data_IF_667556023558
#
_entry.id   IF_667556023558
#
_cell.length_a   1.000
_cell.length_b   1.000
_cell.length_c   1.000
_cell.angle_alpha   90.00
_cell.angle_beta   90.00
_cell.angle_gamma   90.00
#
_symmetry.space_group_name_H-M   'P 1'
#
loop_
_entity.id
_entity.type
_entity.pdbx_description
1 polymer ?
#
# COMPACT_ATOMS: atom_id res chain seq x y z
N UNK A 1 -13.39 -1.02 2.30
CA UNK A 1 -12.51 -0.48 0.88
C UNK A 1 -13.59 0.93 -0.01
N UNK A 2 -14.04 1.30 0.32
CA UNK A 2 -14.87 2.35 -0.16
C UNK A 2 -14.48 2.94 -1.35
N UNK A 3 -16.03 1.86 -2.27
CA UNK A 3 -15.80 2.44 -4.08
C UNK A 3 -15.91 3.73 -4.15
N UNK A 4 -15.02 4.63 -4.23
CA UNK A 4 -15.01 5.52 -5.19
C UNK A 4 -15.84 5.69 -6.29
N UNK A 5 -16.85 6.63 -6.07
CA UNK A 5 -17.99 6.56 -7.36
C UNK A 5 -17.28 7.60 -7.70
N UNK A 6 -16.83 7.13 -9.05
CA UNK A 6 -16.35 8.61 -10.19
C UNK A 6 -17.31 8.80 -10.77
N UNK A 7 -17.45 9.86 -10.72
CA UNK A 7 -18.38 10.73 -11.30
C UNK A 7 -17.99 11.29 -13.01
N UNK A 8 -19.12 10.88 -13.70
CA UNK A 8 -18.50 10.79 -14.85
C UNK A 8 -17.77 12.31 -15.34
N UNK A 9 -16.81 12.34 -15.59
CA UNK A 9 -15.75 14.03 -16.31
C UNK A 9 -16.71 14.27 -17.47
N UNK A 10 -16.61 15.47 -17.50
CA UNK A 10 -17.20 15.96 -18.91
C UNK A 10 -16.24 17.13 -19.45
N UNK A 11 -16.28 18.05 -20.51
CA UNK A 11 -15.88 18.98 -20.67
C UNK A 11 -15.76 20.22 -19.92
N UNK A 12 -17.02 20.23 -18.92
CA UNK A 12 -17.10 21.31 -17.94
C UNK A 12 -16.14 21.12 -16.62
N UNK A 13 -15.86 19.93 -16.43
CA UNK A 13 -14.81 19.47 -15.36
C UNK A 13 -13.64 20.52 -15.44
N UNK A 14 -14.15 21.23 -14.04
CA UNK A 14 -12.35 22.37 -13.97
C UNK A 14 -10.85 20.77 -13.72
N UNK A 15 -9.83 21.44 -14.16
CA UNK A 15 -8.91 20.72 -14.06
C UNK A 15 -8.56 20.45 -13.22
N UNK A 16 -8.82 21.34 -11.68
CA UNK A 16 -9.02 20.33 -10.06
C UNK A 16 -9.24 19.65 -9.46
N UNK A 17 -10.35 19.40 -10.72
CA UNK A 17 -11.37 18.34 -10.03
C UNK A 17 -11.08 16.93 -11.21
N UNK A 18 -10.15 16.94 -12.37
CA UNK A 18 -10.06 16.38 -13.31
C UNK A 18 -9.21 15.03 -12.61
N UNK A 19 -9.82 13.99 -12.78
CA UNK A 19 -9.64 12.71 -11.37
C UNK A 19 -8.06 11.98 -11.97
N UNK A 20 -7.12 12.48 -12.58
CA UNK A 20 -6.38 11.13 -13.44
C UNK A 20 -4.92 11.68 -13.14
N UNK A 21 -4.60 12.33 -11.99
CA UNK A 21 -3.36 12.57 -11.63
C UNK A 21 -3.63 12.26 -9.88
N UNK A 22 -3.74 11.55 -8.94
CA UNK A 22 -3.67 11.75 -7.87
C UNK A 22 -2.14 10.98 -6.80
N UNK A 23 -1.82 11.49 -6.30
CA UNK A 23 -0.36 11.48 -4.97
C UNK A 23 -1.08 10.99 -3.77
N UNK A 24 -0.45 10.45 -3.51
CA UNK A 24 -1.01 9.23 -1.89
C UNK A 24 0.53 9.76 -1.15
N UNK A 25 -0.19 10.37 0.21
CA UNK A 25 1.21 10.98 0.90
C UNK A 25 0.97 9.73 2.21
N UNK A 26 2.16 9.48 2.84
CA UNK A 26 1.94 8.85 3.77
C UNK A 26 3.00 9.17 4.78
N UNK A 27 2.98 8.44 6.50
CA UNK A 27 3.92 8.57 7.24
C UNK A 27 4.07 7.23 7.01
N UNK A 28 5.47 6.71 7.95
CA UNK A 28 6.46 5.50 8.03
C UNK A 28 5.91 5.43 9.59
N UNK A 29 5.20 5.95 10.21
CA UNK A 29 5.09 5.14 11.73
C UNK A 29 2.98 5.84 12.47
N UNK A 30 2.51 6.84 12.11
CA UNK A 30 1.12 7.44 12.17
C UNK A 30 0.36 6.67 11.19
N UNK A 31 -0.62 6.38 11.47
CA UNK A 31 -1.82 5.92 10.83
C UNK A 31 -2.28 7.60 9.71
N UNK A 32 -1.70 8.66 9.93
CA UNK A 32 -2.45 9.73 8.47
C UNK A 32 -1.66 9.13 7.24
N UNK A 33 -2.34 9.45 6.06
CA UNK A 33 -2.34 9.48 4.82
C UNK A 33 -3.34 10.63 4.45
N UNK A 34 -3.18 10.76 3.18
CA UNK A 34 -3.26 11.85 2.56
C UNK A 34 -3.52 11.10 0.70
N UNK A 35 -4.66 11.37 0.34
CA UNK A 35 -4.43 11.48 -1.21
C UNK A 35 -4.98 12.21 -2.52
N UNK A 36 -4.22 13.48 -2.87
CA UNK A 36 -4.05 14.46 -3.08
C UNK A 36 -4.24 14.43 -4.55
N UNK A 37 -5.08 15.25 -5.65
CA UNK A 37 -5.05 15.60 -6.84
C UNK A 37 -3.66 17.05 -6.73
N UNK A 38 -2.55 16.23 -7.91
CA UNK A 38 -1.66 17.00 -8.65
C UNK A 38 -1.95 18.42 -8.95
N UNK A 39 -3.31 18.70 -9.37
CA UNK A 39 -3.65 20.01 -9.70
C UNK A 39 -3.79 20.73 -8.36
N UNK A 40 -4.60 20.42 -7.98
CA UNK A 40 -4.58 20.76 -6.42
C UNK A 40 -3.55 21.32 -5.67
N UNK A 41 -2.70 20.29 -5.44
CA UNK A 41 -1.06 21.02 -5.26
C UNK A 41 -0.10 22.08 -5.54
N UNK A 42 -0.77 22.05 -7.31
CA UNK A 42 0.21 22.91 -8.22
C UNK A 42 -0.78 24.35 -7.79
N UNK A 43 -2.14 23.94 -7.75
CA UNK A 43 -2.73 25.52 -6.83
C UNK A 43 -2.14 25.71 -5.53
N UNK A 44 -1.96 25.19 -4.65
CA UNK A 44 -1.90 25.47 -3.54
C UNK A 44 -0.29 25.86 -2.96
N UNK A 45 0.49 25.14 -4.03
CA UNK A 45 1.99 25.11 -3.63
C UNK A 45 2.52 25.83 -4.75
N UNK A 46 2.14 26.17 -5.73
CA UNK A 46 2.42 26.02 -7.10
C UNK A 46 3.21 24.95 -7.56
N UNK A 47 3.30 25.87 -9.15
CA UNK A 47 4.05 24.20 -9.66
C UNK A 47 5.36 23.86 -9.73
N UNK A 48 6.51 25.08 -9.28
CA UNK A 48 7.29 24.69 -9.30
C UNK A 48 7.99 23.92 -7.48
N UNK A 49 6.93 23.84 -7.11
CA UNK A 49 6.76 23.47 -5.46
C UNK A 49 7.53 21.98 -5.20
N UNK A 50 8.77 22.12 -4.71
CA UNK A 50 9.21 20.36 -4.69
C UNK A 50 8.12 19.71 -3.85
N UNK A 51 8.52 19.07 -3.79
CA UNK A 51 7.52 17.39 -3.13
C UNK A 51 8.03 17.63 -1.90
N UNK A 52 8.92 17.76 -1.30
CA UNK A 52 9.57 17.75 -0.13
C UNK A 52 9.22 18.83 0.67
N UNK A 53 8.70 20.00 0.40
CA UNK A 53 7.65 20.79 1.15
C UNK A 53 5.93 20.68 1.01
N UNK A 54 5.82 20.18 0.14
CA UNK A 54 4.33 19.84 0.35
C UNK A 54 4.82 18.52 1.37
N UNK A 55 5.53 17.47 1.70
CA UNK A 55 6.07 16.32 2.65
C UNK A 55 5.85 17.03 3.87
N UNK A 56 6.61 18.03 4.11
CA UNK A 56 6.81 18.97 5.42
C UNK A 56 5.76 19.52 6.10
N UNK A 57 4.68 19.56 5.11
CA UNK A 57 3.40 20.86 5.64
C UNK A 57 2.56 19.42 5.98
N UNK A 58 2.50 18.66 5.38
CA UNK A 58 1.96 17.34 5.47
C UNK A 58 2.01 16.28 6.92
N UNK A 59 3.26 16.66 7.30
CA UNK A 59 3.70 16.03 8.78
C UNK A 59 3.91 17.64 9.62
N UNK A 60 3.51 18.65 9.49
CA UNK A 60 3.59 19.51 10.51
C UNK A 60 3.35 18.85 11.99
N UNK A 61 2.04 18.48 12.10
CA UNK A 61 1.01 18.08 12.95
C UNK A 61 1.79 16.45 13.58
N UNK A 62 2.52 15.87 12.42
CA UNK A 62 2.82 14.75 13.32
C UNK A 62 3.18 14.22 14.25
N UNK A 63 2.88 13.72 15.59
CA UNK A 63 3.25 13.50 17.03
C UNK A 63 5.19 12.78 16.79
N UNK A 64 5.41 12.17 15.74
CA UNK A 64 6.96 11.90 15.39
C UNK A 64 7.48 12.23 14.65
N UNK A 65 7.26 13.82 14.11
CA UNK A 65 7.98 14.95 13.46
C UNK A 65 9.03 15.65 13.65
N UNK A 66 10.27 14.96 13.84
CA UNK A 66 11.84 15.45 14.23
C UNK A 66 11.56 17.42 14.64
N UNK A 67 11.03 17.76 13.74
CA UNK A 67 11.16 19.81 14.07
C UNK A 67 9.95 19.75 14.91
N UNK A 68 9.22 18.82 15.69
CA UNK A 68 7.87 19.34 16.75
C UNK A 68 8.45 19.74 17.77
N UNK A 69 8.49 20.64 18.12
CA UNK A 69 9.22 21.10 19.24
C UNK A 69 8.86 20.33 20.64
N UNK A 70 7.60 20.27 20.56
CA UNK A 70 7.50 19.44 21.78
C UNK A 70 7.42 18.23 21.60
N UNK A 71 8.14 17.41 20.66
CA UNK A 71 8.44 16.09 20.59
C UNK A 71 10.18 16.06 20.89
N UNK A 72 10.87 15.37 22.10
CA UNK A 72 12.43 15.30 22.31
C UNK A 72 12.75 13.61 21.47
N UNK A 73 13.37 14.08 20.56
CA UNK A 73 14.17 12.70 19.41
C UNK A 73 14.60 11.86 20.27
N UNK A 74 14.11 10.65 20.60
CA UNK A 74 15.33 9.77 21.16
C UNK A 74 16.21 9.54 20.17
N UNK A 75 17.93 8.96 20.68
CA UNK A 75 18.67 8.42 19.60
C UNK A 75 18.28 6.86 18.81
N UNK A 76 17.33 6.48 19.67
CA UNK A 76 16.79 5.27 18.29
C UNK A 76 15.43 5.10 18.04
N UNK A 77 14.77 6.82 18.35
CA UNK A 77 13.40 6.86 18.55
C UNK A 77 12.68 7.13 17.19
N UNK A 78 11.72 6.36 16.87
CA UNK A 78 11.01 6.58 15.66
C UNK A 78 10.45 8.20 15.43
N UNK A 79 11.55 8.51 13.70
CA UNK A 79 11.31 9.69 13.46
C UNK A 79 10.44 9.37 11.93
N UNK A 80 9.26 10.62 12.09
CA UNK A 80 8.24 10.43 11.02
C UNK A 80 9.30 11.13 9.57
N UNK A 81 8.70 10.58 8.46
CA UNK A 81 9.70 11.13 7.22
C UNK A 81 8.51 10.72 6.08
N UNK A 82 7.32 11.58 6.13
CA UNK A 82 6.56 11.31 5.27
C UNK A 82 7.00 11.09 4.07
N UNK A 83 6.72 10.25 3.12
CA UNK A 83 6.82 9.65 1.90
C UNK A 83 5.63 9.73 0.68
N UNK A 84 6.17 9.92 -0.62
CA UNK A 84 4.96 9.61 -0.89
C UNK A 84 5.29 8.08 -2.21
N UNK A 85 4.43 7.61 -1.75
CA UNK A 85 4.71 5.96 -2.21
C UNK A 85 4.88 5.85 -3.81
N UNK A 86 3.93 7.05 -4.34
CA UNK A 86 3.39 6.65 -6.34
C UNK A 86 5.32 7.34 -6.63
N UNK A 87 5.90 7.60 -5.96
CA UNK A 87 7.13 8.37 -6.84
C UNK A 87 8.54 7.11 -6.30
N UNK A 88 8.41 6.48 -5.09
CA UNK A 88 9.18 5.43 -5.16
C UNK A 88 8.87 4.32 -5.65
N UNK A 89 7.74 4.02 -6.56
CA UNK A 89 7.34 2.56 -7.15
C UNK A 89 7.46 3.98 -8.88
N UNK A 90 8.16 3.23 -9.78
CA UNK A 90 8.17 2.86 -11.05
C UNK A 90 6.88 2.53 -11.53
N UNK A 91 5.81 2.42 -11.10
CA UNK A 91 4.55 1.62 -11.40
C UNK A 91 3.65 3.47 -11.76
N UNK A 92 3.13 4.12 -12.66
CA UNK A 92 1.98 4.58 -12.71
C UNK A 92 1.36 4.27 -11.66
N UNK A 93 0.78 5.69 -10.18
CA UNK A 93 -0.50 5.41 -9.20
C UNK A 93 -1.54 4.67 -9.87
N UNK A 94 -2.00 5.21 -11.51
CA UNK A 94 -3.30 4.63 -11.49
C UNK A 94 -3.43 3.62 -12.88
N UNK A 95 -2.34 2.78 -12.54
CA UNK A 95 -2.38 1.91 -13.28
C UNK A 95 -2.89 0.72 -12.27
N UNK A 96 -4.57 -0.12 -13.02
CA UNK A 96 -5.29 -0.73 -12.05
C UNK A 96 -4.17 -2.23 -11.86
N UNK A 97 -4.35 -3.00 -10.86
CA UNK A 97 -3.78 -4.08 -10.89
C UNK A 97 -3.90 -5.26 -12.19
N UNK A 98 -5.06 -5.07 -12.53
CA UNK A 98 -5.46 -5.84 -13.58
C UNK A 98 -4.47 -5.43 -14.91
N UNK A 99 -3.85 -4.69 -15.18
CA UNK A 99 -3.46 -3.39 -15.98
C UNK A 99 -1.44 -3.91 -15.61
N UNK A 100 -1.24 -4.04 -14.52
CA UNK A 100 0.28 -4.31 -14.18
C UNK A 100 0.40 -5.98 -14.76
N UNK A 101 1.51 -5.99 -15.34
CA UNK A 101 1.35 -7.41 -16.04
C UNK A 101 1.62 -8.77 -15.10
N UNK A 102 0.47 -9.75 -15.28
CA UNK A 102 0.73 -11.15 -14.66
C UNK A 102 1.99 -11.53 -13.99
N UNK A 103 2.24 -11.47 -12.87
CA UNK A 103 3.35 -11.89 -12.23
C UNK A 103 2.94 -13.52 -12.20
N UNK A 104 4.26 -14.50 -12.55
CA UNK A 104 4.96 -16.00 -12.41
C UNK A 104 5.06 -16.09 -11.13
N UNK A 105 3.60 -17.00 -10.43
CA UNK A 105 3.98 -17.34 -9.10
C UNK A 105 4.54 -18.53 -9.48
N UNK A 106 5.91 -19.05 -9.41
CA UNK A 106 6.50 -20.49 -9.19
C UNK A 106 5.67 -21.30 -8.03
N UNK A 107 4.83 -22.06 -8.48
CA UNK A 107 4.81 -23.47 -8.05
C UNK A 107 2.84 -23.67 -7.71
N UNK A 108 2.51 -22.68 -8.47
CA UNK A 108 0.93 -22.70 -7.85
C UNK A 108 -0.26 -24.34 -8.27
N UNK A 109 0.54 -24.73 -9.48
CA UNK A 109 -0.19 -25.79 -10.02
C UNK A 109 0.38 -27.40 -9.38
N UNK A 110 1.41 -27.74 -9.06
CA UNK A 110 2.05 -28.39 -7.93
C UNK A 110 2.12 -28.96 -7.00
N UNK A 111 1.45 -28.18 -6.07
CA UNK A 111 1.59 -28.62 -4.83
C UNK A 111 -0.16 -28.18 -3.88
N UNK A 112 -0.98 -28.80 -5.20
CA UNK A 112 -2.32 -28.73 -4.45
C UNK A 112 -3.08 -30.04 -5.31
N UNK A 113 -2.65 -31.55 -4.72
CA UNK A 113 -2.77 -32.55 -4.82
C UNK A 113 -2.16 -33.04 -3.61
N UNK A 114 -2.87 -33.26 -2.54
CA UNK A 114 -2.44 -34.99 -1.54
C UNK A 114 -2.14 -35.71 -1.95
N UNK A 115 -1.13 -36.71 -2.51
CA UNK A 115 -1.06 -37.73 -2.82
C UNK A 115 -2.53 -38.93 -2.38
N UNK A 116 -2.90 -39.93 -3.33
CA UNK A 116 -3.88 -41.04 -3.07
C UNK A 116 -3.39 -41.23 -1.71
N UNK A 117 -4.70 -41.49 -0.42
CA UNK A 117 -4.29 -42.30 0.70
C UNK A 117 -4.18 -43.54 0.53
N UNK A 118 -2.96 -43.63 1.05
CA UNK A 118 -2.66 -45.13 0.98
C UNK A 118 -3.19 -46.06 1.94
N UNK A 119 -3.16 -47.03 1.56
CA UNK A 119 -4.30 -48.05 1.75
C UNK A 119 -4.30 -48.71 3.54
N UNK A 120 -5.07 -48.74 3.79
CA UNK A 120 -5.37 -49.08 5.39
C UNK A 120 -4.25 -50.65 5.13
N UNK A 121 -3.69 -50.44 6.34
CA UNK A 121 -2.73 -51.25 6.81
C UNK A 121 -3.59 -51.62 7.72
N UNK A 122 -4.53 -53.37 7.27
CA UNK A 122 -4.74 -54.02 8.50
C UNK A 122 -4.61 -54.39 9.39
N UNK A 123 -4.63 -53.59 10.71
CA UNK A 123 -4.10 -53.71 11.87
C UNK A 123 -4.35 -55.32 12.53
N UNK A 124 -3.08 -56.03 12.75
CA UNK A 124 -3.03 -57.48 13.18
C UNK A 124 -3.78 -57.60 15.05
N UNK A 125 -4.66 -58.67 14.59
CA UNK A 125 -5.13 -58.54 16.09
C UNK A 125 -4.31 -59.41 17.02
N UNK A 126 -3.81 -59.31 18.21
CA UNK A 126 -2.80 -59.76 19.24
C UNK A 126 -3.53 -60.44 19.83
N UNK A 127 -3.25 -62.21 19.66
CA UNK A 127 -3.81 -62.96 20.85
C UNK A 127 -4.26 -64.14 20.01
N UNK A 128 -3.40 -64.86 19.03
CA UNK A 128 -4.06 -65.98 18.38
C UNK A 128 -2.69 -67.01 18.34
N UNK A 129 -2.48 -68.16 19.47
CA UNK A 129 -1.62 -69.08 19.56
C UNK A 129 -0.13 -68.88 20.00
N UNK A 130 0.19 -69.48 20.86
CA UNK A 130 0.05 -71.24 21.57
C UNK A 130 0.98 -71.33 22.66
N UNK A 131 0.47 -72.64 23.23
CA UNK A 131 1.30 -72.75 24.68
C UNK A 131 2.21 -72.92 25.22
#
# INVERSE_FOLDING_TARGET
MTKHERRPVTLATMIGHYPWVALHLRCHHCAREAKVRLAVLAIEYGLNAPLGRVLRTFVSECPYDPLNPSWKPQKYGRKCGAYCPDVMSPRPPDLPPSLSGLTLIEGGKADVLPAEPSEPVRRRRVGEGDE
#
